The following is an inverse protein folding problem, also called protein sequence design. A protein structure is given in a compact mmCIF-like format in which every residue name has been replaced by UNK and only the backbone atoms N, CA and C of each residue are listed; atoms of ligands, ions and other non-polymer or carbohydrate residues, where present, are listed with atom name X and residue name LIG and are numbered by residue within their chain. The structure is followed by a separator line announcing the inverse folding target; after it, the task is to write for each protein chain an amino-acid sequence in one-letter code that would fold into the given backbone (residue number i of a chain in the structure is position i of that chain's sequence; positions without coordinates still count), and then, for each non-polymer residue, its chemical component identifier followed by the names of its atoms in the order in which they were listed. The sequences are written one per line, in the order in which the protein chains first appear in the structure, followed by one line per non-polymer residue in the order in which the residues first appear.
data_IF_856621604053
#
_entry.id   IF_856621604053
#
_cell.length_a   1.000
_cell.length_b   1.000
_cell.length_c   1.000
_cell.angle_alpha   90.00
_cell.angle_beta   90.00
_cell.angle_gamma   90.00
#
_symmetry.space_group_name_H-M   'P 1'
#
loop_
_entity.id
_entity.type
_entity.pdbx_description
1 polymer ?
#
# COMPACT_ATOMS: atom_id res chain seq x y z
N UNK A 1 -13.08 -5.28 -5.19
CA UNK A 1 -13.09 -3.67 -4.54
C UNK A 1 -14.77 -3.08 -5.27
N UNK A 2 -15.00 -3.22 -6.35
CA UNK A 2 -16.00 -2.71 -7.06
C UNK A 2 -17.46 -3.90 -6.52
N UNK A 3 -17.03 -4.63 -6.50
CA UNK A 3 -18.45 -5.50 -5.29
C UNK A 3 -18.65 -4.48 -3.90
N UNK A 4 -18.00 -4.15 -3.22
CA UNK A 4 -18.05 -4.11 -1.96
C UNK A 4 -18.38 -2.39 -2.22
N UNK A 5 -17.73 -1.82 -3.09
CA UNK A 5 -17.85 -0.31 -3.19
C UNK A 5 -18.14 -0.22 -4.85
N UNK A 6 -18.61 0.14 -5.63
CA UNK A 6 -19.33 0.47 -6.63
C UNK A 6 -18.66 2.22 -7.44
N UNK A 7 -18.93 2.94 -5.90
CA UNK A 7 -18.09 4.02 -6.86
C UNK A 7 -16.23 4.40 -7.03
N UNK A 8 -16.15 3.12 -6.51
CA UNK A 8 -14.39 2.91 -6.39
C UNK A 8 -13.60 3.04 -7.61
N UNK A 9 -12.83 4.08 -7.92
CA UNK A 9 -12.23 3.92 -9.07
C UNK A 9 -11.52 3.25 -9.13
N UNK A 10 -10.76 2.22 -10.01
CA UNK A 10 -9.64 1.40 -10.10
C UNK A 10 -8.34 2.25 -10.96
N UNK A 11 -7.41 2.25 -10.83
CA UNK A 11 -5.99 2.29 -11.59
C UNK A 11 -4.90 1.71 -11.80
N UNK A 12 -4.38 1.39 -12.79
CA UNK A 12 -2.92 0.44 -12.45
C UNK A 12 -2.32 1.24 -14.11
N UNK A 13 -0.89 1.37 -13.61
CA UNK A 13 0.37 2.06 -14.64
C UNK A 13 -0.09 1.19 -16.02
N UNK A 14 -0.66 -0.39 -15.80
CA UNK A 14 -0.89 -1.17 -17.15
C UNK A 14 -2.20 -1.56 -17.07
N UNK A 15 -2.29 -1.32 -18.72
CA UNK A 15 -4.14 -1.26 -18.86
C UNK A 15 -4.42 -2.75 -18.59
N UNK A 16 -5.83 -2.71 -17.68
CA UNK A 16 -6.48 -3.78 -17.81
C UNK A 16 -7.63 -3.76 -17.94
N UNK A 17 -8.97 -4.94 -18.08
CA UNK A 17 -10.10 -4.38 -19.02
C UNK A 17 -10.88 -4.12 -17.83
N UNK A 18 -10.23 -4.40 -16.13
CA UNK A 18 -11.48 -4.31 -15.31
C UNK A 18 -11.43 -2.74 -14.47
N UNK A 19 -9.91 -1.97 -15.33
CA UNK A 19 -9.58 -0.60 -14.84
C UNK A 19 -10.71 0.49 -15.22
N UNK A 20 -10.91 1.27 -14.49
CA UNK A 20 -11.55 2.96 -14.92
C UNK A 20 -10.59 3.67 -15.97
N UNK A 21 -9.49 3.57 -14.98
CA UNK A 21 -8.47 4.52 -15.65
C UNK A 21 -7.06 3.74 -15.71
N UNK A 22 -6.06 4.11 -16.84
CA UNK A 22 -4.69 3.81 -16.59
C UNK A 22 -3.70 5.37 -16.66
N UNK A 23 -3.13 4.94 -15.17
CA UNK A 23 -2.57 5.86 -14.43
C UNK A 23 -0.98 5.83 -13.98
N UNK A 24 -0.03 5.88 -14.13
CA UNK A 24 0.95 6.35 -13.00
C UNK A 24 0.24 6.33 -11.35
N UNK A 25 0.68 5.81 -10.37
CA UNK A 25 -0.16 6.84 -9.32
C UNK A 25 0.92 7.65 -8.37
N UNK A 26 2.25 8.16 -9.46
CA UNK A 26 2.99 9.13 -9.27
C UNK A 26 2.16 10.52 -9.75
N UNK A 27 1.15 10.58 -10.50
CA UNK A 27 0.46 11.44 -11.36
C UNK A 27 -1.00 11.18 -12.12
N UNK A 28 -1.73 11.20 -10.62
CA UNK A 28 -3.33 10.59 -10.65
C UNK A 28 -4.16 11.43 -11.71
N UNK A 29 -4.96 11.37 -12.43
CA UNK A 29 -5.80 11.95 -13.16
C UNK A 29 -7.24 12.72 -12.64
N UNK A 30 -6.50 12.95 -11.31
CA UNK A 30 -7.46 13.79 -10.86
C UNK A 30 -7.13 15.19 -10.33
N UNK A 31 -8.48 15.73 -10.03
CA UNK A 31 -8.03 17.40 -9.54
C UNK A 31 -7.84 17.13 -8.12
N UNK A 32 -7.34 18.37 -7.91
CA UNK A 32 -6.89 18.91 -6.57
C UNK A 32 -7.75 18.95 -5.66
N UNK A 33 -7.53 18.30 -4.50
CA UNK A 33 -8.42 17.94 -3.70
C UNK A 33 -9.74 17.49 -3.74
N UNK A 34 -10.12 16.39 -5.04
CA UNK A 34 -11.02 15.63 -5.24
C UNK A 34 -11.58 14.13 -5.16
N UNK A 35 -10.47 13.58 -4.12
CA UNK A 35 -10.06 12.32 -3.92
C UNK A 35 -10.61 12.01 -2.27
N UNK A 36 -11.48 11.23 -1.21
CA UNK A 36 -11.24 11.56 0.03
C UNK A 36 -10.65 10.02 0.44
N UNK A 37 -11.02 8.69 -0.03
CA UNK A 37 -9.61 7.81 0.19
C UNK A 37 -8.70 7.31 -1.10
N UNK A 38 -7.57 6.92 -0.38
CA UNK A 38 -6.76 6.17 -1.75
C UNK A 38 -6.16 5.42 -0.98
N UNK A 39 -6.63 3.88 -1.38
CA UNK A 39 -6.57 2.69 -1.56
C UNK A 39 -5.39 1.88 -1.78
N UNK A 40 -4.26 1.17 -1.44
CA UNK A 40 -3.02 0.56 -2.12
C UNK A 40 -2.75 -0.80 -1.38
N UNK A 41 -2.51 -1.92 -2.15
CA UNK A 41 -2.99 -3.21 -1.78
C UNK A 41 -1.22 -4.10 -2.74
N UNK A 42 -0.01 -4.05 -1.92
CA UNK A 42 1.20 -4.35 -2.71
C UNK A 42 1.07 -3.40 -3.80
N UNK A 43 1.37 -1.86 -3.59
CA UNK A 43 1.81 -0.86 -4.47
C UNK A 43 2.76 0.21 -4.35
N UNK A 44 2.70 0.12 -3.28
CA UNK A 44 3.90 1.64 -2.57
C UNK A 44 5.17 0.85 -3.16
N UNK A 45 5.58 0.06 -2.52
CA UNK A 45 6.67 -1.29 -2.64
C UNK A 45 7.30 -1.47 -4.09
N UNK A 46 6.09 -1.09 -5.42
CA UNK A 46 6.71 -1.21 -6.64
C UNK A 46 6.87 0.53 -7.36
N UNK A 47 6.53 1.54 -6.84
CA UNK A 47 6.68 2.87 -6.94
C UNK A 47 7.65 3.46 -7.41
N UNK A 48 8.31 3.64 -8.16
CA UNK A 48 9.98 4.25 -8.53
C UNK A 48 10.49 5.51 -7.51
N UNK A 49 9.63 6.19 -7.47
CA UNK A 49 9.45 7.72 -6.67
C UNK A 49 8.20 7.75 -5.76
N UNK A 50 8.61 6.70 -4.46
CA UNK A 50 7.59 7.05 -3.60
C UNK A 50 7.21 8.29 -2.94
N UNK A 51 8.15 9.11 -2.67
CA UNK A 51 8.06 10.78 -2.64
C UNK A 51 6.75 11.57 -3.62
N UNK A 52 7.12 11.11 -4.66
CA UNK A 52 6.28 11.45 -6.12
C UNK A 52 4.84 11.25 -5.82
N UNK A 53 4.57 9.65 -5.35
CA UNK A 53 3.25 9.42 -4.85
C UNK A 53 2.68 10.18 -3.98
N UNK A 54 3.69 10.06 -2.47
CA UNK A 54 3.30 10.60 -1.75
C UNK A 54 2.61 12.26 -1.71
N UNK A 55 3.32 12.86 -2.46
CA UNK A 55 3.35 14.40 -2.85
C UNK A 55 2.10 14.41 -3.66
N UNK A 56 1.59 13.28 -4.60
CA UNK A 56 0.31 13.10 -5.54
C UNK A 56 -0.73 12.98 -5.05
N UNK A 57 -0.72 12.14 -3.68
CA UNK A 57 -1.61 11.74 -2.83
C UNK A 57 -2.14 13.28 -2.10
N UNK A 58 -1.36 13.79 -1.39
CA UNK A 58 -1.50 15.06 -1.07
C UNK A 58 -1.93 16.22 -2.04
N UNK A 59 -1.84 16.11 -3.06
CA UNK A 59 -2.54 17.10 -4.09
C UNK A 59 -3.99 16.49 -4.39
N UNK A 60 -4.17 15.09 -4.47
CA UNK A 60 -5.34 14.88 -4.87
C UNK A 60 -6.69 14.41 -3.75
N UNK A 61 -6.08 14.57 -2.48
CA UNK A 61 -6.76 14.36 -1.07
C UNK A 61 -7.49 15.34 -0.48
N UNK A 62 -8.84 15.50 -0.80
CA UNK A 62 -9.78 16.30 0.33
C UNK A 62 -8.65 16.46 1.70
N UNK A 63 -9.05 17.66 2.33
CA UNK A 63 -8.68 17.61 3.83
C UNK A 63 -9.37 16.60 4.73
N UNK A 64 -8.48 15.68 5.34
CA UNK A 64 -9.01 14.93 6.27
C UNK A 64 -9.41 13.66 5.66
N UNK A 65 -9.31 13.43 4.05
CA UNK A 65 -8.98 12.37 3.69
C UNK A 65 -7.49 11.17 3.86
N UNK A 66 -7.68 9.69 3.01
CA UNK A 66 -6.77 9.19 3.63
C UNK A 66 -5.88 8.49 2.51
N UNK A 67 -4.78 8.15 2.88
CA UNK A 67 -4.59 6.61 2.16
C UNK A 67 -4.08 5.95 3.25
N UNK A 68 -4.65 4.08 2.72
CA UNK A 68 -4.77 3.40 3.20
C UNK A 68 -3.92 2.53 2.25
N UNK A 69 -2.41 1.77 3.13
CA UNK A 69 -1.82 0.71 2.74
C UNK A 69 -1.81 -0.35 2.83
N UNK A 70 -2.06 -1.18 2.53
CA UNK A 70 -1.50 -3.02 2.72
C UNK A 70 -0.40 -3.12 2.24
N UNK A 71 0.81 -3.51 2.83
CA UNK A 71 2.04 -3.35 2.09
C UNK A 71 2.74 -4.74 2.82
N UNK A 72 4.04 -4.98 2.06
CA UNK A 72 4.47 -5.90 2.47
C UNK A 72 5.80 -4.91 3.82
N UNK A 73 5.88 -6.29 4.81
CA UNK A 73 7.18 -5.31 6.03
C UNK A 73 7.84 -6.64 6.16
N UNK A 74 9.41 -5.86 6.24
CA UNK A 74 11.05 -6.35 6.35
C UNK A 74 11.28 -6.88 7.83
N UNK A 75 10.12 -7.45 8.38
CA UNK A 75 10.77 -8.09 9.97
C UNK A 75 12.32 -8.99 9.60
N UNK A 76 13.03 -9.21 10.59
CA UNK A 76 13.98 -10.04 10.56
C UNK A 76 13.80 -11.12 10.19
N UNK A 77 12.85 -11.75 10.49
CA UNK A 77 12.28 -13.51 10.12
C UNK A 77 11.70 -13.20 8.55
N UNK A 78 11.22 -12.25 8.19
CA UNK A 78 10.58 -12.47 6.74
C UNK A 78 11.89 -12.08 6.07
N UNK A 79 12.49 -10.86 6.31
CA UNK A 79 13.60 -10.56 5.19
C UNK A 79 14.50 -12.35 4.99
N UNK A 80 14.91 -13.11 5.94
CA UNK A 80 15.17 -14.13 6.02
C UNK A 80 14.89 -15.76 5.14
N UNK A 81 13.18 -15.04 4.84
CA UNK A 81 11.93 -15.86 4.36
C UNK A 81 12.46 -15.06 2.64
N UNK A 82 11.96 -14.08 2.46
CA UNK A 82 12.26 -13.48 1.37
C UNK A 82 13.18 -13.29 0.78
N UNK A 83 14.76 -13.16 1.21
CA UNK A 83 15.54 -13.73 0.46
C UNK A 83 16.05 -15.05 0.28
N UNK A 84 15.28 -16.14 0.61
CA UNK A 84 15.76 -17.44 0.18
C UNK A 84 14.43 -17.75 -0.93
N UNK A 85 13.09 -16.88 -0.73
CA UNK A 85 12.16 -17.54 -1.77
C UNK A 85 11.11 -16.23 -2.83
N UNK A 86 11.91 -15.24 -2.55
CA UNK A 86 10.86 -13.53 -3.35
C UNK A 86 11.97 -13.87 -4.43
N UNK A 87 12.07 -13.31 -5.93
CA UNK A 87 13.06 -12.43 -6.72
C UNK A 87 13.01 -10.80 -6.62
N UNK A 88 12.89 -10.93 -5.98
CA UNK A 88 12.16 -8.83 -5.79
C UNK A 88 13.11 -8.51 -4.82
N UNK A 89 13.94 -7.19 -5.36
CA UNK A 89 14.35 -6.39 -4.13
C UNK A 89 14.32 -5.95 -2.70
N UNK A 90 14.56 -6.07 -1.66
CA UNK A 90 14.15 -5.82 -0.17
C UNK A 90 15.47 -5.48 0.28
N UNK A 91 15.75 -4.05 -0.23
CA UNK A 91 17.18 -3.63 0.12
C UNK A 91 16.77 -2.61 1.52
N UNK A 92 17.08 -3.06 2.93
CA UNK A 92 16.90 -2.16 4.06
C UNK A 92 17.52 -0.64 4.02
N UNK A 93 18.46 -0.92 3.06
CA UNK A 93 19.46 0.44 3.02
C UNK A 93 18.76 1.55 1.86
N UNK A 94 18.17 1.33 1.07
CA UNK A 94 17.51 2.21 0.15
C UNK A 94 17.00 3.56 0.67
N UNK A 95 16.93 4.52 0.08
CA UNK A 95 16.64 5.36 0.14
C UNK A 95 15.53 6.07 -0.36
N UNK A 96 13.93 5.80 0.24
CA UNK A 96 12.67 6.08 -0.20
C UNK A 96 12.52 7.59 -0.55
N UNK A 97 13.28 8.18 -0.01
CA UNK A 97 12.83 9.72 0.06
C UNK A 97 14.11 10.52 -1.17
N UNK A 98 14.59 9.77 -1.64
CA UNK A 98 15.25 10.12 -3.23
C UNK A 98 14.46 10.21 -3.74
N UNK A 99 14.73 11.35 -4.90
CA UNK A 99 14.14 11.71 -6.30
C UNK A 99 15.15 10.49 -7.11
N UNK A 100 14.31 8.76 -7.22
CA UNK A 100 15.07 8.29 -8.16
C UNK A 100 15.69 8.79 -9.42
N UNK A 101 16.12 8.32 -10.70
CA UNK A 101 16.54 9.16 -11.78
C UNK A 101 15.05 8.27 -12.79
N UNK A 102 14.57 9.08 -12.85
CA UNK A 102 12.91 8.51 -13.43
C UNK A 102 13.67 7.34 -15.01
N UNK A 103 15.21 7.47 -14.81
CA UNK A 103 15.48 6.54 -16.07
C UNK A 103 15.95 5.06 -16.25
N UNK A 104 15.16 4.43 -14.66
CA UNK A 104 14.45 3.15 -14.82
C UNK A 104 13.90 2.74 -16.02
N UNK A 105 14.17 1.43 -16.56
CA UNK A 105 13.73 0.95 -17.61
C UNK A 105 12.01 0.22 -17.48
N UNK A 106 12.08 -0.26 -15.66
CA UNK A 106 10.77 -0.52 -15.54
C UNK A 106 10.17 0.03 -14.60
N UNK A 107 9.02 0.18 -15.16
CA UNK A 107 7.94 0.99 -14.57
C UNK A 107 7.50 0.59 -12.86
N UNK A 108 7.95 -0.59 -12.49
CA UNK A 108 7.71 -1.41 -11.11
C UNK A 108 9.22 -1.51 -10.66
N UNK A 109 10.12 -0.64 -10.93
CA UNK A 109 11.08 -0.74 -10.39
C UNK A 109 11.61 0.02 -8.47
N UNK A 110 10.65 -0.39 -7.74
CA UNK A 110 10.71 -0.27 -6.36
C UNK A 110 11.31 -1.36 -5.37
N UNK A 111 11.12 -1.34 -4.25
CA UNK A 111 11.87 -1.85 -3.13
C UNK A 111 10.64 -2.34 -2.63
N UNK A 112 10.40 -3.86 -2.24
CA UNK A 112 9.71 -4.26 -0.86
C UNK A 112 9.84 -3.93 0.39
N UNK A 113 11.41 -3.26 0.86
CA UNK A 113 11.16 -2.71 1.93
C UNK A 113 10.97 -1.21 2.68
N UNK A 114 10.63 -0.67 1.03
CA UNK A 114 10.07 1.04 0.76
C UNK A 114 8.97 1.27 2.30
N UNK A 115 8.26 0.37 1.88
CA UNK A 115 6.83 0.83 2.95
C UNK A 115 7.41 0.70 4.76
N UNK A 116 8.63 -0.60 4.96
CA UNK A 116 9.08 -0.57 6.03
C UNK A 116 9.80 0.40 6.69
N UNK A 117 10.37 0.76 5.70
CA UNK A 117 11.80 2.03 5.68
C UNK A 117 11.42 3.45 6.02
N UNK A 118 9.82 3.61 5.27
CA UNK A 118 9.08 4.86 5.36
C UNK A 118 8.46 4.96 6.71
N UNK A 119 7.46 4.01 7.21
CA UNK A 119 6.44 4.00 8.10
C UNK A 119 7.28 3.73 9.46
N UNK A 120 7.77 2.99 9.78
CA UNK A 120 8.58 2.53 10.82
C UNK A 120 10.48 2.49 10.83
N UNK A 121 10.91 2.65 9.73
CA UNK A 121 12.33 2.63 10.74
C UNK A 121 12.70 4.40 10.40
N UNK A 122 12.16 4.86 9.56
CA UNK A 122 13.05 6.27 9.37
C UNK A 122 11.16 7.32 9.16
N UNK A 123 10.35 6.80 9.96
CA UNK A 123 9.12 7.65 10.26
C UNK A 123 9.40 8.75 11.13
N UNK A 124 10.15 9.44 11.83
CA UNK A 124 10.38 10.96 11.89
C UNK A 124 10.83 11.55 10.95
N UNK A 125 11.78 11.35 9.79
CA UNK A 125 12.10 11.58 8.26
C UNK A 125 10.54 11.92 7.73
N UNK A 126 9.84 10.46 7.68
CA UNK A 126 8.92 10.87 6.65
C UNK A 126 7.59 11.89 7.12
N UNK A 127 7.23 12.13 8.54
CA UNK A 127 7.03 13.11 9.47
C UNK A 127 7.14 14.52 8.98
N UNK A 128 8.56 14.35 9.15
CA UNK A 128 9.11 15.89 9.13
C UNK A 128 9.10 16.52 7.25
N UNK A 129 9.14 15.59 6.42
CA UNK A 129 9.26 15.59 4.68
C UNK A 129 7.53 16.05 4.69
N UNK A 130 6.71 15.21 5.38
CA UNK A 130 5.23 15.36 4.84
C UNK A 130 4.62 15.77 5.86
N UNK A 131 4.44 16.78 6.38
CA UNK A 131 3.89 17.61 7.75
C UNK A 131 2.32 17.75 7.24
N UNK A 132 1.94 17.54 6.05
CA UNK A 132 0.56 17.63 5.53
C UNK A 132 -0.17 16.52 6.19
N UNK A 133 0.62 14.99 6.43
CA UNK A 133 0.01 13.56 6.69
C UNK A 133 0.88 13.43 7.87
N UNK A 134 -0.28 12.99 8.66
CA UNK A 134 -0.37 12.17 9.69
C UNK A 134 -0.59 10.30 9.80
N UNK A 135 0.62 9.80 10.42
CA UNK A 135 0.38 8.50 10.70
C UNK A 135 -0.50 8.11 11.51
N UNK A 136 -2.36 8.08 11.59
CA UNK A 136 -3.38 7.89 12.05
C UNK A 136 -2.68 6.24 12.66
N UNK A 137 -2.37 5.17 11.78
CA UNK A 137 -2.57 4.24 12.40
C UNK A 137 -1.30 3.47 11.76
N UNK A 138 -0.59 2.03 12.33
CA UNK A 138 0.06 1.44 11.66
C UNK A 138 0.38 -0.15 12.67
N UNK A 139 -0.11 -0.60 12.08
CA UNK A 139 0.00 -1.95 12.49
C UNK A 139 0.87 -3.62 11.58
N UNK A 140 1.25 -4.31 12.08
CA UNK A 140 2.11 -5.50 11.42
C UNK A 140 1.13 -6.41 11.58
N UNK A 141 1.44 -7.26 10.30
CA UNK A 141 0.47 -8.47 10.07
C UNK A 141 1.02 -9.43 9.64
N UNK A 142 0.33 -10.55 9.72
CA UNK A 142 0.24 -11.91 9.18
C UNK A 142 1.48 -12.42 8.99
N UNK A 143 1.84 -13.09 10.27
CA UNK A 143 3.23 -13.76 11.09
C UNK A 143 3.44 -15.21 10.80
N UNK A 144 2.15 -15.55 10.75
CA UNK A 144 1.40 -17.19 10.75
C UNK A 144 0.71 -17.58 9.72
N UNK A 145 0.00 -16.60 9.41
CA UNK A 145 -0.90 -17.10 8.47
C UNK A 145 -0.74 -16.99 6.87
N UNK A 146 0.07 -15.67 6.75
CA UNK A 146 0.64 -15.87 5.61
C UNK A 146 1.39 -16.69 4.86
N UNK A 147 2.62 -16.90 5.50
CA UNK A 147 3.23 -18.08 5.18
C UNK A 147 2.75 -19.56 5.38
N UNK A 148 1.31 -19.97 5.99
CA UNK A 148 0.41 -21.26 6.40
C UNK A 148 -0.24 -20.81 4.94
N UNK A 149 -1.17 -20.05 4.72
CA UNK A 149 -1.77 -19.78 3.29
C UNK A 149 -1.10 -19.76 1.74
N UNK A 150 0.57 -19.97 2.18
CA UNK A 150 0.77 -20.12 0.69
C UNK A 150 1.38 -19.22 -0.13
N UNK A 151 0.69 -17.91 0.26
CA UNK A 151 1.45 -16.52 0.08
C UNK A 151 0.38 -16.82 -1.68
N UNK A 152 0.70 -15.70 -2.72
CA UNK A 152 -0.08 -15.90 -3.57
C UNK A 152 0.48 -17.28 -4.38
N UNK A 153 1.32 -17.79 -4.32
CA UNK A 153 1.38 -18.74 -5.87
C UNK A 153 1.68 -20.38 -5.43
N UNK A 154 1.52 -20.52 -3.61
CA UNK A 154 1.05 -21.84 -3.40
C UNK A 154 -0.12 -22.62 -2.77
N UNK A 155 -0.41 -24.09 -2.85
CA UNK A 155 -1.45 -24.19 -2.17
C UNK A 155 -1.15 -23.88 -0.76
N UNK A 156 -2.41 -23.46 0.21
CA UNK A 156 -2.30 -23.50 1.38
C UNK A 156 -2.19 -24.36 2.43
N UNK A 157 -1.09 -24.69 2.85
CA UNK A 157 -0.89 -25.25 4.35
C UNK A 157 -1.70 -25.72 5.10
N UNK A 158 -2.75 -24.76 5.58
CA UNK A 158 -3.53 -25.28 6.16
C UNK A 158 -5.23 -25.06 5.66
N UNK A 159 -6.17 -25.66 6.04
CA UNK A 159 -7.63 -25.02 5.29
C UNK A 159 -8.21 -23.97 5.79
N UNK A 160 -8.95 -23.20 5.21
CA UNK A 160 -9.13 -21.85 5.36
C UNK A 160 -10.05 -21.35 6.47
N UNK A 161 -10.40 -22.53 7.50
CA UNK A 161 -11.16 -22.69 8.83
C UNK A 161 -10.16 -22.31 10.02
N UNK A 162 -8.99 -22.78 9.53
CA UNK A 162 -7.50 -22.91 10.78
C UNK A 162 -6.85 -21.93 10.73
N UNK A 163 -7.12 -20.96 9.15
CA UNK A 163 -6.40 -19.96 9.19
C UNK A 163 -7.41 -18.69 10.27
N UNK A 164 -8.73 -18.96 10.23
CA UNK A 164 -9.40 -18.11 11.27
C UNK A 164 -8.82 -18.33 12.72
N UNK A 165 -8.27 -19.25 13.34
CA UNK A 165 -7.78 -19.48 14.76
C UNK A 165 -6.10 -18.68 14.69
N UNK A 166 -5.90 -19.21 13.36
CA UNK A 166 -3.95 -18.46 13.32
C UNK A 166 -3.79 -17.08 13.56
N UNK A 167 -5.15 -16.09 13.10
CA UNK A 167 -4.86 -14.72 12.91
C UNK A 167 -5.41 -14.53 14.17
N UNK A 168 -6.72 -15.25 14.89
CA UNK A 168 -6.75 -14.73 16.78
C UNK A 168 -5.73 -15.04 17.51
N UNK A 169 -4.79 -16.12 17.07
CA UNK A 169 -3.44 -16.42 17.69
C UNK A 169 -2.35 -15.40 17.47
N UNK A 170 -2.55 -14.90 16.51
CA UNK A 170 -1.83 -13.70 16.57
C UNK A 170 -2.06 -12.54 16.56
N UNK A 171 -3.02 -11.90 17.07
CA UNK A 171 -3.66 -11.06 17.70
C UNK A 171 -2.96 -11.12 19.27
N UNK A 172 -3.49 -12.24 20.02
CA UNK A 172 -2.77 -13.02 21.13
C UNK A 172 -0.85 -13.11 21.03
N UNK A 173 -0.61 -12.97 20.16
CA UNK A 173 1.36 -12.80 20.09
C UNK A 173 1.52 -11.61 19.34
N UNK A 174 0.58 -10.40 19.26
CA UNK A 174 1.05 -8.98 18.65
C UNK A 174 2.29 -8.64 19.20
N UNK A 175 3.14 -8.47 20.41
CA UNK A 175 3.94 -8.01 20.66
C UNK A 175 5.33 -8.70 20.40
N UNK A 176 5.01 -9.54 19.40
CA UNK A 176 6.43 -10.43 18.52
C UNK A 176 6.57 -9.98 17.01
N UNK A 177 5.64 -9.13 16.96
CA UNK A 177 4.96 -8.69 15.36
C UNK A 177 6.87 -7.77 14.78
N UNK A 178 7.18 -7.28 15.38
CA UNK A 178 8.22 -6.56 15.08
C UNK A 178 9.37 -7.66 14.12
N UNK A 179 8.95 -8.58 15.26
CA UNK A 179 10.26 -9.75 14.75
C UNK A 179 9.80 -10.49 13.83
N UNK A 180 8.72 -10.73 13.58
CA UNK A 180 7.82 -11.94 12.53
C UNK A 180 7.28 -11.48 11.34
N UNK A 181 6.55 -10.21 11.24
CA UNK A 181 5.59 -9.93 10.20
C UNK A 181 6.12 -9.91 9.03
N UNK A 182 5.09 -10.50 8.04
CA UNK A 182 5.57 -9.92 6.35
C UNK A 182 4.05 -8.87 5.93
N UNK A 183 3.76 -8.77 6.67
CA UNK A 183 2.40 -7.61 5.99
C UNK A 183 2.49 -6.31 6.74
N UNK A 184 2.12 -5.18 6.39
CA UNK A 184 2.02 -4.07 7.82
C UNK A 184 0.80 -3.45 6.84
N UNK A 185 -0.28 -2.74 8.09
CA UNK A 185 -1.43 -1.93 7.11
C UNK A 185 -0.84 -0.54 7.85
N UNK A 186 -1.02 0.47 7.25
CA UNK A 186 -0.57 2.00 7.05
C UNK A 186 -1.79 2.60 7.13
N UNK A 187 -2.07 3.65 7.82
CA UNK A 187 -3.12 4.77 7.37
C UNK A 187 -2.37 6.40 7.65
N UNK A 188 -2.83 6.74 6.78
CA UNK A 188 -1.99 8.12 6.75
C UNK A 188 -3.24 8.95 6.46
N UNK A 189 -3.61 9.98 7.44
CA UNK A 189 -4.94 11.21 7.19
C UNK A 189 -4.28 12.73 6.82
N UNK A 190 -4.86 12.85 5.99
CA UNK A 190 -3.97 14.20 5.42
C UNK A 190 -4.74 15.07 6.47
N UNK A 191 -3.96 15.83 7.15
CA UNK A 191 -4.35 17.27 7.92
C UNK A 191 -5.11 18.34 7.31
N UNK A 192 -6.08 18.81 8.12
CA UNK A 192 -6.68 20.08 7.83
C UNK A 192 -6.13 20.86 7.67
N UNK A 193 -6.24 21.70 6.26
CA UNK A 193 -5.29 23.06 6.12
C UNK A 193 -5.90 23.84 7.30
N UNK A 194 -5.30 25.01 7.96
CA UNK A 194 -5.35 25.30 8.91
C UNK A 194 -6.83 26.22 8.72
N UNK A 195 -6.86 27.02 7.41
CA UNK A 195 -7.67 28.25 6.57
C UNK A 195 -8.87 27.48 5.84
N UNK A 196 -9.24 26.24 6.40
CA UNK A 196 -10.53 25.57 5.87
C UNK A 196 -11.30 25.30 7.18
N UNK A 197 -12.69 26.31 6.97
CA UNK A 197 -13.57 26.38 7.72
C UNK A 197 -14.27 24.85 8.49
N UNK A 198 -14.43 24.86 9.41
CA UNK A 198 -15.30 23.19 9.93
C UNK A 198 -16.64 23.14 9.50
N UNK A 199 -16.88 23.74 9.21
CA UNK A 199 -18.69 23.59 8.20
C UNK A 199 -18.05 22.85 6.79
N UNK A 200 -16.82 22.70 6.20
CA UNK A 200 -16.14 22.44 5.20
C UNK A 200 -15.76 21.27 5.27
N UNK A 201 -14.98 21.09 6.57
CA UNK A 201 -14.51 19.66 6.85
C UNK A 201 -15.57 18.48 7.38
N UNK A 202 -17.12 19.23 7.78
CA UNK A 202 -17.83 18.05 7.98
C UNK A 202 -18.48 18.08 6.69
N UNK A 203 -18.35 18.40 5.45
CA UNK A 203 -18.94 18.06 4.40
C UNK A 203 -17.64 17.26 3.43
N UNK A 204 -16.62 16.88 4.23
CA UNK A 204 -15.70 15.66 3.43
C UNK A 204 -15.80 14.84 4.10
N UNK A 205 -16.60 14.70 5.48
CA UNK A 205 -16.51 13.34 6.40
C UNK A 205 -17.56 12.02 5.56
N UNK A 206 -18.26 12.60 4.18
CA UNK A 206 -18.86 11.78 3.74
C UNK A 206 -17.95 10.13 3.47
N UNK A 207 -18.30 9.02 3.89
CA UNK A 207 -17.73 7.99 3.71
C UNK A 207 -17.94 7.83 2.18
N UNK A 208 -18.75 7.86 2.01
CA UNK A 208 -19.23 7.56 0.62
C UNK A 208 -18.75 8.67 -0.70
N UNK A 209 -17.92 9.08 -0.75
CA UNK A 209 -17.57 9.85 -2.04
C UNK A 209 -16.11 9.50 -2.44
N UNK A 210 -15.64 9.20 -3.52
CA UNK A 210 -14.34 8.57 -3.93
C UNK A 210 -13.75 8.24 -3.35
N UNK A 211 -13.58 6.88 -3.30
CA UNK A 211 -11.96 5.83 -3.11
C UNK A 211 -11.63 5.68 -4.63
N UNK A 212 -10.12 5.75 -4.06
CA UNK A 212 -9.17 5.73 -5.53
C UNK A 212 -8.47 4.44 -4.93
N UNK A 213 -8.75 3.42 -5.72
CA UNK A 213 -7.35 2.01 -5.54
C UNK A 213 -6.64 1.70 -6.54
N UNK A 214 -5.18 2.13 -6.05
CA UNK A 214 -4.54 1.72 -6.56
C UNK A 214 -4.09 0.22 -6.67
N UNK A 215 -4.01 -0.75 -7.92
CA UNK A 215 -3.89 -2.04 -7.79
C UNK A 215 -2.50 -2.60 -8.51
N UNK A 216 -1.56 -1.96 -8.03
CA UNK A 216 -0.42 -3.00 -8.82
C UNK A 216 -0.81 -4.55 -8.54
N UNK A 217 -0.91 -4.88 -10.21
CA UNK A 217 -0.99 -6.20 -10.69
C UNK A 217 0.55 -6.27 -11.21
N UNK A 218 1.67 -6.73 -11.17
CA UNK A 218 2.59 -7.21 -12.14
C UNK A 218 2.40 -8.25 -12.72
N UNK A 219 2.33 -8.31 -13.77
CA UNK A 219 1.98 -9.42 -15.11
C UNK A 219 1.70 -10.84 -14.64
N UNK A 220 2.21 -11.35 -13.68
CA UNK A 220 2.50 -12.34 -13.84
C UNK A 220 0.79 -13.25 -13.54
N UNK A 221 0.32 -12.29 -13.98
CA UNK A 221 -1.72 -13.36 -14.53
C UNK A 221 -1.93 -12.47 -15.58
N UNK A 222 -1.37 -13.07 -16.95
CA UNK A 222 -1.92 -13.43 -18.12
C UNK A 222 -2.25 -14.77 -17.99
N UNK A 223 -3.33 -15.35 -17.30
CA UNK A 223 -4.04 -16.56 -18.03
C UNK A 223 -3.42 -16.67 -19.34
N UNK A 224 -2.62 -17.26 -20.16
CA UNK A 224 -2.59 -17.41 -21.46
C UNK A 224 -3.98 -18.23 -21.82
N UNK A 225 -4.71 -17.61 -22.35
CA UNK A 225 -5.99 -17.97 -23.21
C UNK A 225 -5.25 -18.80 -24.13
N UNK A 226 -5.66 -20.03 -23.88
CA UNK A 226 -5.43 -21.62 -24.96
C UNK A 226 -3.93 -22.15 -25.04
N UNK A 227 -3.92 -23.08 -24.94
CA UNK A 227 -3.22 -24.02 -25.31
C UNK A 227 -4.34 -25.87 -25.78
N UNK A 228 -5.02 -25.77 -26.56
CA UNK A 228 -5.30 -27.03 -27.40
C UNK A 228 -5.35 -28.47 -26.07
#
# INVERSE_FOLDING_TARGET
FKDYDPDCLSTDIFPYPWLDARSDAQELPFRDASVSNIFLFDVLHHIPSPTRFVEEAERVLTPGGRVILMEPYISPFSNVVYSRFHPEDHDLSTDPFSLSDESSADPLDGDQAIPTIMFWKRRAEFESRFPSFRIEHSERLAYLAYPLSGGFRRKPLLPAAFLERVDALEEHFGFLSSMLAFRCLTVLIKSPSPHVPNSVLQSFTDPNRFVAAAVASPPWHSPTAGTT
#
